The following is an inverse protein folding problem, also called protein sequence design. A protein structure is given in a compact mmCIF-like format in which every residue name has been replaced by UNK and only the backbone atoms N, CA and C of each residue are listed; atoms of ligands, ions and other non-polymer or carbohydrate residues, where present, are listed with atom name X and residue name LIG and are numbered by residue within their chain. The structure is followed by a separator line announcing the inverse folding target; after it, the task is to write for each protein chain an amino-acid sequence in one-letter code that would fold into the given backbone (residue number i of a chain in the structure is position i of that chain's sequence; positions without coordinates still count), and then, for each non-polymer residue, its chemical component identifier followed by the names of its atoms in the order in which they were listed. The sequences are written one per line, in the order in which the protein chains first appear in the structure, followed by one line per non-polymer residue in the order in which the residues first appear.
data_IF_790978124560
#
_entry.id   IF_790978124560
#
_cell.length_a   1.000
_cell.length_b   1.000
_cell.length_c   1.000
_cell.angle_alpha   90.00
_cell.angle_beta   90.00
_cell.angle_gamma   90.00
#
_symmetry.space_group_name_H-M   'P 1'
#
loop_
_entity.id
_entity.type
_entity.pdbx_description
1 polymer ?
#
# COMPACT_ATOMS: atom_id res chain seq x y z
N UNK A 1 -5.65 -7.25 -17.60
CA UNK A 1 -4.58 -6.09 -17.56
C UNK A 1 -3.28 -6.10 -18.14
N UNK A 2 -2.86 -4.84 -18.66
CA UNK A 2 -1.63 -4.77 -19.43
C UNK A 2 -0.34 -4.36 -18.01
N UNK A 3 0.79 -5.41 -18.15
CA UNK A 3 1.74 -5.03 -17.31
C UNK A 3 3.06 -4.16 -18.19
N UNK A 4 2.76 -3.17 -17.17
CA UNK A 4 4.08 -2.71 -17.80
C UNK A 4 5.24 -3.26 -17.67
N UNK A 5 6.12 -2.53 -18.55
CA UNK A 5 7.61 -3.32 -18.96
C UNK A 5 8.44 -2.77 -17.78
N UNK A 6 9.49 -4.26 -17.49
CA UNK A 6 10.07 -3.55 -16.39
C UNK A 6 11.13 -2.81 -16.12
N UNK A 7 11.61 -2.14 -17.10
CA UNK A 7 12.29 -0.96 -16.79
C UNK A 7 11.44 0.17 -15.84
N UNK A 8 10.35 0.48 -16.89
CA UNK A 8 9.31 1.36 -16.51
C UNK A 8 8.72 1.53 -15.23
N UNK A 9 8.40 0.01 -14.82
CA UNK A 9 8.11 -0.48 -13.28
C UNK A 9 8.93 -0.22 -12.61
N UNK A 10 10.23 -0.57 -12.60
CA UNK A 10 11.53 -0.32 -11.98
C UNK A 10 11.06 1.06 -11.69
N UNK A 11 11.59 2.20 -12.56
CA UNK A 11 12.00 3.39 -12.38
C UNK A 11 10.45 3.64 -11.73
N UNK A 12 9.18 3.71 -11.86
CA UNK A 12 7.95 4.15 -10.98
C UNK A 12 7.84 3.52 -9.40
N UNK A 13 8.81 2.38 -9.16
CA UNK A 13 9.07 2.18 -7.97
C UNK A 13 10.21 2.65 -7.33
N UNK A 14 11.24 2.90 -8.12
CA UNK A 14 12.08 4.45 -7.53
C UNK A 14 11.72 5.35 -7.41
N UNK A 15 10.80 5.84 -7.86
CA UNK A 15 10.43 7.40 -7.95
C UNK A 15 9.74 7.71 -6.71
N UNK A 16 9.02 6.59 -5.34
CA UNK A 16 7.91 6.12 -4.36
C UNK A 16 9.55 5.75 -3.53
N UNK A 17 10.28 4.86 -3.96
CA UNK A 17 11.08 4.48 -2.82
C UNK A 17 12.75 5.02 -3.85
N UNK A 18 13.78 5.57 -3.13
CA UNK A 18 15.14 5.36 -3.33
C UNK A 18 15.74 3.77 -3.23
N UNK A 19 15.77 3.37 -2.09
CA UNK A 19 16.30 2.08 -2.11
C UNK A 19 15.62 0.61 -2.67
N UNK A 20 15.69 0.86 -3.80
CA UNK A 20 14.71 -0.24 -4.43
C UNK A 20 15.75 -0.72 -5.93
N UNK A 21 15.84 -2.06 -5.84
CA UNK A 21 17.21 -2.66 -6.69
C UNK A 21 16.03 -3.83 -8.06
N UNK A 22 14.77 -3.38 -7.72
CA UNK A 22 13.98 -4.38 -8.38
C UNK A 22 14.22 -5.93 -8.69
N UNK A 23 14.42 -6.82 -7.44
CA UNK A 23 14.82 -8.17 -7.52
C UNK A 23 15.66 -8.16 -7.92
N UNK A 24 17.17 -7.77 -8.26
CA UNK A 24 18.22 -8.20 -8.97
C UNK A 24 18.51 -9.10 -8.04
N UNK A 25 19.81 -10.19 -9.22
CA UNK A 25 20.16 -11.40 -9.33
C UNK A 25 20.81 -11.17 -7.68
N UNK A 26 20.71 -12.45 -6.62
CA UNK A 26 20.81 -12.89 -4.92
C UNK A 26 20.36 -11.16 -4.16
N UNK A 27 19.39 -10.32 -4.49
CA UNK A 27 18.92 -9.09 -3.90
C UNK A 27 17.48 -9.39 -3.48
N UNK A 28 17.13 -10.67 -3.46
CA UNK A 28 15.37 -11.11 -3.50
C UNK A 28 14.91 -10.52 -2.31
N UNK A 29 16.06 -10.77 -1.32
CA UNK A 29 15.27 -10.75 0.46
C UNK A 29 15.33 -9.53 0.70
N UNK A 30 16.66 -8.58 0.41
CA UNK A 30 16.62 -7.30 0.48
C UNK A 30 15.82 -6.19 -0.02
N UNK A 31 15.71 -6.48 -1.52
CA UNK A 31 14.51 -5.81 -2.23
C UNK A 31 13.11 -6.07 -1.40
N UNK A 32 12.71 -7.09 -1.23
CA UNK A 32 11.32 -7.69 -0.56
C UNK A 32 11.53 -6.92 0.93
N UNK A 33 12.35 -6.72 1.50
CA UNK A 33 12.45 -6.15 2.91
C UNK A 33 12.32 -4.68 2.93
N UNK A 34 13.30 -4.21 1.81
CA UNK A 34 12.85 -2.58 1.64
C UNK A 34 11.56 -2.14 1.40
N UNK A 35 10.92 -2.86 0.66
CA UNK A 35 9.56 -2.74 0.10
C UNK A 35 8.25 -2.73 1.03
N UNK A 36 8.35 -3.76 1.95
CA UNK A 36 7.77 -3.98 3.23
C UNK A 36 8.04 -2.86 4.11
N UNK A 37 9.45 -2.80 4.74
CA UNK A 37 9.35 -1.19 5.57
C UNK A 37 8.75 0.08 4.31
N UNK A 38 8.87 0.14 3.55
CA UNK A 38 8.36 1.50 2.65
C UNK A 38 6.94 1.52 3.40
N UNK A 39 6.36 0.05 2.94
CA UNK A 39 4.83 -0.05 3.12
C UNK A 39 4.44 -0.07 4.48
N UNK A 40 5.10 -0.11 5.50
CA UNK A 40 4.97 -0.09 6.48
C UNK A 40 5.04 1.08 7.04
N UNK A 41 5.89 1.81 6.66
CA UNK A 41 6.42 3.44 7.25
C UNK A 41 5.16 4.04 6.34
N UNK A 42 4.75 3.61 5.14
CA UNK A 42 3.36 4.56 4.68
C UNK A 42 2.09 4.32 5.05
N UNK A 43 2.06 2.78 5.89
CA UNK A 43 0.37 2.64 6.49
C UNK A 43 0.25 2.69 7.97
N UNK A 44 1.72 3.64 8.47
CA UNK A 44 1.52 4.16 9.81
C UNK A 44 1.49 5.74 9.57
N UNK A 45 2.11 6.37 8.60
CA UNK A 45 2.10 7.68 8.02
C UNK A 45 0.44 7.93 7.78
N UNK A 46 -0.02 7.11 6.91
CA UNK A 46 -1.40 6.93 6.63
C UNK A 46 -2.81 6.86 7.70
N UNK A 47 -2.47 6.20 8.69
CA UNK A 47 -3.15 5.55 10.14
C UNK A 47 -2.75 7.00 11.08
N UNK A 48 -2.12 7.48 10.89
CA UNK A 48 -1.79 9.35 11.64
C UNK A 48 -2.88 9.93 11.30
N UNK A 49 -2.83 10.18 9.84
CA UNK A 49 -3.48 11.35 9.06
C UNK A 49 -4.89 10.78 9.16
N UNK A 50 -5.42 9.47 9.08
CA UNK A 50 -7.04 9.03 8.79
C UNK A 50 -7.49 9.48 10.88
N UNK A 51 -6.38 8.92 11.60
CA UNK A 51 -6.94 9.50 12.95
C UNK A 51 -7.01 10.84 13.01
N UNK A 52 -6.38 12.16 12.56
CA UNK A 52 -6.31 13.72 12.11
C UNK A 52 -7.72 14.00 11.78
N UNK A 53 -8.26 13.35 10.68
CA UNK A 53 -9.10 13.58 10.03
C UNK A 53 -10.82 12.63 10.95
N UNK A 54 -10.40 11.91 11.32
CA UNK A 54 -11.72 11.01 11.96
C UNK A 54 -11.83 11.90 13.55
N UNK A 55 -11.01 12.76 14.61
CA UNK A 55 -10.80 13.53 15.07
C UNK A 55 -11.95 14.68 14.62
N UNK A 56 -11.49 15.12 13.56
CA UNK A 56 -12.09 16.36 13.26
C UNK A 56 -13.75 16.31 12.72
N UNK A 57 -13.98 15.24 12.34
CA UNK A 57 -15.02 14.73 12.13
C UNK A 57 -16.11 14.83 12.84
N UNK A 58 -15.58 13.80 13.75
CA UNK A 58 -16.28 13.76 15.20
C UNK A 58 -16.50 15.02 15.72
N UNK A 59 -15.39 15.80 16.21
CA UNK A 59 -16.05 17.33 16.27
C UNK A 59 -16.78 17.90 15.82
N UNK A 60 -17.18 17.77 14.46
CA UNK A 60 -18.05 18.88 13.74
C UNK A 60 -19.58 17.89 13.42
N UNK A 61 -19.47 16.39 14.21
CA UNK A 61 -20.41 15.91 14.40
C UNK A 61 -20.96 14.84 13.10
N UNK A 62 -20.30 14.90 12.19
CA UNK A 62 -20.27 14.27 10.92
C UNK A 62 -20.31 12.66 10.94
N UNK A 63 -21.34 12.43 11.69
CA UNK A 63 -21.06 10.90 12.07
C UNK A 63 -21.12 9.55 10.78
N UNK A 64 -21.84 10.05 9.73
CA UNK A 64 -21.62 9.14 8.34
C UNK A 64 -20.13 9.26 8.14
N UNK A 65 -19.28 10.50 7.61
CA UNK A 65 -18.16 10.34 7.12
C UNK A 65 -16.65 10.10 8.18
N UNK A 66 -17.35 9.98 9.57
CA UNK A 66 -16.48 9.63 10.43
C UNK A 66 -16.26 8.10 10.37
N UNK A 67 -17.83 7.35 9.96
CA UNK A 67 -17.90 5.73 9.98
C UNK A 67 -17.15 5.37 8.76
N UNK A 68 -16.67 5.98 7.70
CA UNK A 68 -16.34 5.82 6.84
C UNK A 68 -14.61 5.94 6.63
N UNK A 69 -14.51 6.66 7.63
CA UNK A 69 -13.05 6.88 8.19
C UNK A 69 -12.14 5.84 9.21
N UNK A 70 -13.69 5.17 9.98
CA UNK A 70 -12.97 4.22 10.84
C UNK A 70 -12.99 2.59 9.92
N UNK A 71 -13.65 2.82 8.68
CA UNK A 71 -13.89 1.57 7.93
C UNK A 71 -12.28 1.54 7.13
N UNK A 72 -11.93 2.36 6.68
CA UNK A 72 -11.05 2.99 6.08
C UNK A 72 -9.33 2.49 7.29
N UNK A 73 -9.91 2.73 8.37
CA UNK A 73 -8.59 2.77 9.53
C UNK A 73 -8.76 1.26 9.73
N UNK A 74 -9.64 0.37 9.95
CA UNK A 74 -9.82 -0.64 9.86
C UNK A 74 -9.41 -1.78 8.43
N UNK A 75 -9.20 -1.47 7.58
CA UNK A 75 -8.91 -1.83 6.34
C UNK A 75 -7.41 -2.32 6.20
N UNK A 76 -6.96 -0.24 6.69
CA UNK A 76 -5.55 0.11 6.83
C UNK A 76 -4.86 -1.10 7.94
N UNK A 77 -5.40 -1.34 8.81
CA UNK A 77 -4.83 -2.41 10.11
C UNK A 77 -4.57 -3.43 9.54
N UNK A 78 -5.54 -3.99 9.01
CA UNK A 78 -5.60 -5.57 8.43
C UNK A 78 -4.21 -5.50 6.93
N UNK A 79 -3.91 -4.44 6.42
CA UNK A 79 -2.92 -4.43 5.79
C UNK A 79 -1.66 -3.96 6.11
N UNK A 80 -1.55 -3.73 7.15
CA UNK A 80 0.06 -3.48 8.06
C UNK A 80 -0.55 -5.03 8.63
N UNK A 81 -1.24 -5.78 9.19
CA UNK A 81 -0.77 -7.24 9.33
C UNK A 81 -0.46 -7.60 7.97
N UNK A 82 -1.15 -7.59 6.95
CA UNK A 82 -0.56 -8.72 6.16
C UNK A 82 0.69 -8.39 5.51
N UNK A 83 1.42 -6.93 5.39
CA UNK A 83 2.79 -6.26 5.51
C UNK A 83 3.52 -7.24 6.22
N UNK A 84 3.04 -7.22 7.57
CA UNK A 84 4.02 -8.09 8.69
C UNK A 84 4.44 -9.84 8.69
N UNK A 85 2.63 -10.08 7.90
CA UNK A 85 3.30 -11.92 8.25
C UNK A 85 3.58 -12.34 6.99
N UNK A 86 3.67 -11.43 5.93
CA UNK A 86 4.25 -12.20 5.00
C UNK A 86 5.92 -12.43 4.95
N UNK A 87 6.61 -11.81 6.00
CA UNK A 87 8.08 -12.00 6.30
C UNK A 87 8.50 -13.47 7.30
N UNK A 88 7.40 -13.92 7.93
CA UNK A 88 7.71 -14.67 9.12
C UNK A 88 7.11 -16.03 8.73
N UNK A 89 6.47 -16.45 7.87
CA UNK A 89 6.00 -17.53 7.36
C UNK A 89 6.83 -18.49 5.94
N UNK A 90 7.92 -17.75 5.61
CA UNK A 90 8.83 -18.43 4.37
C UNK A 90 9.85 -19.00 5.61
N UNK A 91 10.35 -20.57 5.52
CA UNK A 91 11.52 -21.02 6.04
C UNK A 91 12.58 -20.44 5.01
N UNK A 92 14.30 -19.93 5.98
CA UNK A 92 15.18 -19.89 5.66
C UNK A 92 15.37 -20.15 4.63
N UNK A 93 15.23 -21.69 4.19
CA UNK A 93 15.78 -22.56 3.01
C UNK A 93 14.93 -22.31 1.53
N UNK A 94 13.74 -22.01 1.63
CA UNK A 94 12.83 -21.21 0.56
C UNK A 94 13.14 -20.24 0.17
N UNK A 95 14.02 -19.10 0.74
CA UNK A 95 14.72 -18.13 -0.17
C UNK A 95 15.74 -18.19 -0.82
N UNK A 96 16.87 -19.05 -0.71
CA UNK A 96 17.64 -19.20 -1.33
C UNK A 96 17.20 -20.23 -2.83
N UNK A 97 15.88 -21.07 -2.79
CA UNK A 97 15.80 -21.15 -3.46
C UNK A 97 15.38 -20.72 -5.07
N UNK A 98 14.95 -18.94 -4.68
CA UNK A 98 14.56 -17.94 -5.33
C UNK A 98 15.46 -16.93 -5.66
N UNK A 99 16.87 -17.64 -5.36
CA UNK A 99 18.15 -16.83 -6.02
C UNK A 99 18.50 -16.08 -7.26
N UNK A 100 17.41 -16.40 -8.67
CA UNK A 100 17.36 -16.18 -9.89
C UNK A 100 15.80 -15.84 -10.28
N UNK A 101 15.14 -15.20 -9.89
CA UNK A 101 13.82 -14.67 -11.12
C UNK A 101 13.90 -14.61 -11.85
N UNK A 102 13.58 -15.66 -13.40
CA UNK A 102 13.47 -14.76 -14.55
C UNK A 102 12.75 -13.89 -15.08
N UNK A 103 13.02 -13.44 -16.12
CA UNK A 103 12.30 -11.81 -16.50
C UNK A 103 11.19 -11.44 -16.09
N UNK A 104 10.33 -12.92 -16.14
CA UNK A 104 8.48 -12.75 -16.34
C UNK A 104 8.29 -12.56 -14.70
N UNK A 105 8.56 -13.37 -13.92
CA UNK A 105 8.24 -13.25 -12.54
C UNK A 105 8.86 -12.26 -11.93
N UNK A 106 10.03 -11.80 -12.53
CA UNK A 106 10.71 -10.57 -11.62
C UNK A 106 9.61 -9.07 -11.91
N UNK A 107 9.48 -9.36 -13.80
CA UNK A 107 8.47 -7.77 -13.97
C UNK A 107 6.96 -8.27 -13.09
N UNK A 108 6.55 -8.91 -13.05
CA UNK A 108 5.13 -9.61 -12.64
C UNK A 108 5.37 -9.22 -10.76
N UNK A 109 6.53 -8.89 -10.43
CA UNK A 109 6.40 -9.04 -8.90
C UNK A 109 6.75 -7.13 -8.75
N UNK A 110 7.70 -6.58 -9.74
CA UNK A 110 7.64 -5.31 -9.45
C UNK A 110 6.50 -4.30 -10.11
N UNK A 111 5.57 -5.12 -11.01
CA UNK A 111 4.34 -4.39 -11.26
C UNK A 111 3.62 -4.91 -9.51
N UNK A 112 3.65 -5.78 -8.96
CA UNK A 112 2.74 -6.01 -7.87
C UNK A 112 3.06 -4.79 -6.96
N UNK A 113 4.55 -4.66 -6.44
CA UNK A 113 4.73 -3.62 -5.61
C UNK A 113 4.98 -2.25 -6.35
N UNK A 114 4.59 -2.13 -7.35
CA UNK A 114 4.39 -0.43 -8.41
C UNK A 114 3.05 -0.29 -7.62
N UNK A 115 2.33 -1.06 -8.06
CA UNK A 115 0.63 -0.77 -7.81
C UNK A 115 0.48 -1.08 -6.15
N UNK A 116 1.02 -1.22 -5.55
CA UNK A 116 0.66 -1.28 -4.21
C UNK A 116 0.93 0.42 -3.37
N UNK A 117 2.41 0.42 -3.94
CA UNK A 117 2.94 1.48 -3.73
C UNK A 117 2.06 3.18 -4.15
N UNK A 118 1.75 2.97 -5.53
CA UNK A 118 0.55 3.73 -6.24
C UNK A 118 -0.23 4.16 -5.41
N UNK A 119 -1.19 3.33 -4.81
CA UNK A 119 -2.60 3.10 -4.31
C UNK A 119 -2.42 3.58 -3.05
N UNK A 120 -1.46 3.48 -2.13
CA UNK A 120 -0.70 4.22 -0.68
C UNK A 120 -0.56 5.34 -1.27
N UNK A 121 0.22 6.26 -2.00
CA UNK A 121 0.21 7.30 -2.29
C UNK A 121 -0.41 8.05 -2.73
N UNK A 122 -1.90 7.55 -3.56
CA UNK A 122 -2.67 8.08 -3.91
C UNK A 122 -3.97 8.70 -2.82
N UNK A 123 -3.86 7.25 -1.63
CA UNK A 123 -4.51 7.51 -0.23
C UNK A 123 -4.30 8.46 0.23
N UNK A 124 -3.11 8.88 0.61
CA UNK A 124 -2.05 9.91 1.45
C UNK A 124 -2.57 11.08 0.88
N UNK A 125 -2.83 11.50 -0.55
CA UNK A 125 -2.76 12.69 -1.06
C UNK A 125 -4.16 12.82 -0.74
N UNK A 126 -4.91 11.77 -0.98
CA UNK A 126 -6.20 12.30 -1.05
C UNK A 126 -7.09 12.26 0.77
N UNK A 127 -6.04 11.40 1.55
CA UNK A 127 -6.41 11.48 2.88
C UNK A 127 -5.68 13.64 2.69
N UNK A 128 -4.87 14.08 2.51
CA UNK A 128 -4.16 15.69 2.80
C UNK A 128 -5.31 16.31 2.43
N UNK A 129 -5.83 16.40 0.99
CA UNK A 129 -6.99 16.83 0.50
C UNK A 129 -8.26 17.04 1.68
N UNK A 130 -8.49 15.53 1.96
CA UNK A 130 -9.52 15.74 2.99
C UNK A 130 -9.44 16.32 4.03
N UNK A 131 -7.92 16.29 5.04
CA UNK A 131 -7.81 17.26 6.26
C UNK A 131 -7.48 18.71 5.72
N UNK A 132 -7.18 19.16 4.66
CA UNK A 132 -7.39 20.90 4.48
C UNK A 132 -8.90 20.94 4.07
N UNK A 133 -10.02 19.96 3.38
CA UNK A 133 -11.33 20.27 3.44
C UNK A 133 -11.97 20.50 4.34
N UNK A 134 -11.44 19.46 5.64
CA UNK A 134 -12.53 19.76 6.86
C UNK A 134 -11.71 20.19 8.00
N UNK A 135 -11.04 21.10 7.34
CA UNK A 135 -10.35 22.55 7.88
C UNK A 135 -10.95 24.11 8.32
N UNK A 136 -11.86 23.98 6.55
CA UNK A 136 -13.00 25.04 6.63
C UNK A 136 -14.46 24.40 6.72
N UNK A 137 -15.14 25.57 7.88
CA UNK A 137 -16.38 25.56 7.66
C UNK A 137 -17.67 25.58 6.71
N UNK A 138 -16.99 26.12 5.54
CA UNK A 138 -17.57 25.85 4.31
C UNK A 138 -18.13 24.64 3.51
N UNK A 139 -17.19 23.56 3.76
CA UNK A 139 -17.25 23.20 2.82
C UNK A 139 -18.34 21.87 2.98
N UNK A 140 -19.04 21.44 1.59
CA UNK A 140 -20.33 20.85 1.39
C UNK A 140 -19.98 19.06 2.32
N UNK A 141 -21.09 18.96 2.91
CA UNK A 141 -20.61 17.42 3.85
C UNK A 141 -20.91 16.25 2.64
N UNK A 142 -21.32 16.40 1.37
CA UNK A 142 -21.47 15.49 1.05
C UNK A 142 -19.77 15.15 -0.50
N UNK A 143 -19.19 16.37 -0.52
CA UNK A 143 -17.59 16.22 -1.23
C UNK A 143 -16.77 15.64 0.19
N UNK A 144 -17.10 15.71 1.61
CA UNK A 144 -16.10 15.27 2.74
C UNK A 144 -16.63 13.39 2.85
N UNK A 145 -17.77 13.46 2.27
CA UNK A 145 -18.47 11.89 2.50
C UNK A 145 -17.50 11.40 1.12
N UNK A 146 -17.46 11.84 0.25
CA UNK A 146 -17.21 11.16 -1.24
C UNK A 146 -15.64 10.92 -1.03
N UNK A 147 -14.75 12.29 -0.27
CA UNK A 147 -13.38 11.85 -0.34
C UNK A 147 -12.89 10.29 0.73
N UNK A 148 -13.66 10.57 2.07
CA UNK A 148 -13.69 9.45 2.85
C UNK A 148 -13.67 7.68 2.00
N UNK A 149 -14.45 7.94 1.03
CA UNK A 149 -15.06 6.74 0.77
C UNK A 149 -13.81 6.36 -0.67
N UNK A 150 -12.78 7.21 -0.94
CA UNK A 150 -12.52 7.25 -1.76
C UNK A 150 -10.99 6.79 -1.02
N UNK A 151 -10.52 7.47 -0.08
CA UNK A 151 -9.60 6.78 0.87
C UNK A 151 -9.86 5.43 1.13
N UNK A 152 -10.90 5.29 1.70
CA UNK A 152 -11.33 3.49 1.98
C UNK A 152 -11.07 3.13 0.84
N UNK A 153 -11.50 3.67 -0.51
CA UNK A 153 -11.38 2.51 -1.89
C UNK A 153 -9.98 2.23 -1.96
N UNK A 154 -8.88 3.40 -1.88
CA UNK A 154 -7.75 3.04 -2.20
C UNK A 154 -7.09 2.64 -1.29
N UNK A 155 -7.31 2.68 -0.12
CA UNK A 155 -6.75 1.57 1.08
C UNK A 155 -7.05 0.01 1.10
N UNK A 156 -8.01 -0.28 0.29
CA UNK A 156 -8.50 -1.60 0.30
C UNK A 156 -7.76 -2.11 -1.07
N UNK A 157 -7.66 -1.64 -2.36
CA UNK A 157 -7.02 -1.46 -3.25
C UNK A 157 -5.58 -2.17 -3.29
N UNK A 158 -4.87 -1.47 -2.62
CA UNK A 158 -3.75 -1.23 -1.58
C UNK A 158 -3.82 -2.84 -1.39
N UNK A 159 -4.85 -3.03 -0.40
CA UNK A 159 -4.20 -4.22 0.59
C UNK A 159 -4.52 -5.62 -0.71
N UNK A 160 -5.49 -5.58 -1.32
CA UNK A 160 -5.45 -6.42 -2.58
C UNK A 160 -4.22 -6.77 -3.41
N UNK A 161 -3.84 -5.57 -3.95
CA UNK A 161 -2.76 -5.90 -4.44
C UNK A 161 -1.34 -6.63 -3.75
N UNK A 162 -1.35 -5.95 -2.07
CA UNK A 162 -0.47 -6.64 -1.78
C UNK A 162 -0.43 -8.14 -1.30
N UNK A 163 -1.85 -8.97 -0.96
CA UNK A 163 -2.47 -10.08 -1.27
C UNK A 163 -2.23 -10.58 -3.00
N UNK A 164 -2.30 -10.17 -3.38
CA UNK A 164 -1.96 -10.95 -4.84
C UNK A 164 -0.32 -11.06 -5.06
N UNK A 165 0.43 -9.87 -4.89
CA UNK A 165 1.82 -9.99 -4.43
C UNK A 165 2.40 -11.05 -3.33
N UNK A 166 1.82 -11.46 -2.19
CA UNK A 166 2.06 -12.26 -1.47
C UNK A 166 2.11 -13.38 -2.06
N UNK A 167 0.45 -13.65 -2.12
CA UNK A 167 0.66 -15.62 -3.39
C UNK A 167 1.00 -15.23 -4.27
N UNK A 168 1.80 -14.27 -5.16
CA UNK A 168 2.44 -14.81 -5.76
C UNK A 168 3.54 -14.91 -5.54
N UNK A 169 4.43 -14.60 -4.87
CA UNK A 169 5.61 -15.01 -3.84
C UNK A 169 5.69 -16.66 -3.84
N UNK A 170 4.64 -16.97 -2.83
CA UNK A 170 4.49 -18.36 -2.29
C UNK A 170 4.06 -18.91 -3.17
N UNK A 171 3.71 -18.65 -4.46
CA UNK A 171 3.89 -19.78 -6.08
C UNK A 171 5.12 -19.83 -5.85
N UNK A 172 5.72 -19.07 -6.06
CA UNK A 172 7.40 -19.61 -6.43
C UNK A 172 8.46 -19.83 -5.62
N UNK A 173 7.71 -20.15 -4.59
CA UNK A 173 8.58 -20.19 -3.42
C UNK A 173 8.05 -22.34 -3.65
N UNK A 174 6.96 -22.65 -4.07
CA UNK A 174 6.36 -23.74 -4.16
C UNK A 174 7.07 -24.50 -5.41
N UNK A 175 7.54 -23.84 -6.17
CA UNK A 175 8.23 -25.04 -7.62
C UNK A 175 9.87 -25.02 -7.29
#
# INVERSE_FOLDING_TARGET
MELMSLGSAISGVKAIMSAYDGYERKRFLDTDFAVREELRRRTDMLMDHLNRVHDRLTRHEDQDAASEVRDAKATLTGLAADVQFAISSAPTSAHTSIGRLGRSPRRQLVNHDLRTLEMLVSATRTCNDLLELSATSATPQEDVQALCARVHDQVGRARNHLRERNMFIEGLMKR
#
